data_IF_150158710847
#
_entry.id   IF_150158710847
#
_cell.length_a   1.000
_cell.length_b   1.000
_cell.length_c   1.000
_cell.angle_alpha   90.00
_cell.angle_beta   90.00
_cell.angle_gamma   90.00
#
_symmetry.space_group_name_H-M   'P 1'
#
loop_
_entity.id
_entity.type
_entity.pdbx_description
1 polymer ?
#
# COMPACT_ATOMS: atom_id res chain seq x y z
N UNK A 1 -16.91 -23.98 -2.24
CA UNK A 1 -16.48 -23.43 -3.76
C UNK A 1 -17.91 -22.53 -3.33
N UNK A 2 -18.88 -22.74 -3.55
CA UNK A 2 -20.35 -22.32 -4.19
C UNK A 2 -20.57 -20.87 -3.08
N UNK A 3 -20.17 -21.78 -1.42
CA UNK A 3 -20.94 -20.91 -0.91
C UNK A 3 -20.09 -19.30 -0.16
N UNK A 4 -19.03 -19.51 -0.79
CA UNK A 4 -17.86 -18.32 -0.36
C UNK A 4 -18.50 -17.07 -1.44
N UNK A 5 -18.43 -17.66 -2.71
CA UNK A 5 -19.33 -16.84 -3.87
C UNK A 5 -20.39 -16.06 -3.65
N UNK A 6 -21.58 -16.38 -3.06
CA UNK A 6 -22.55 -16.30 -2.62
C UNK A 6 -23.07 -15.28 -1.53
N UNK A 7 -21.97 -15.29 -0.39
CA UNK A 7 -21.57 -14.56 0.89
C UNK A 7 -20.91 -13.33 0.23
N UNK A 8 -19.93 -13.14 -0.56
CA UNK A 8 -18.89 -12.54 -1.21
C UNK A 8 -20.17 -11.34 -2.22
N UNK A 9 -20.40 -11.60 -2.65
CA UNK A 9 -21.69 -11.31 -3.65
C UNK A 9 -22.93 -10.69 -2.57
N UNK A 10 -23.40 -11.11 -1.80
CA UNK A 10 -24.18 -10.73 -0.84
C UNK A 10 -24.13 -9.42 -0.52
N UNK A 11 -22.78 -9.72 0.33
CA UNK A 11 -21.97 -8.93 1.14
C UNK A 11 -21.65 -7.45 0.58
N UNK A 12 -21.16 -7.26 -1.10
CA UNK A 12 -20.99 -6.58 -1.88
C UNK A 12 -22.12 -5.61 -1.89
N UNK A 13 -23.04 -5.90 -2.20
CA UNK A 13 -24.24 -5.78 -2.89
C UNK A 13 -25.17 -5.03 -1.38
N UNK A 14 -25.40 -6.09 -0.48
CA UNK A 14 -25.85 -5.51 0.63
C UNK A 14 -24.82 -3.70 1.35
N UNK A 15 -23.60 -4.09 0.94
CA UNK A 15 -22.68 -2.51 1.09
C UNK A 15 -23.17 -1.65 0.02
N UNK A 16 -23.94 -1.98 -0.90
CA UNK A 16 -24.46 -0.58 -1.78
C UNK A 16 -23.58 -1.08 -3.43
N UNK A 17 -22.70 -1.76 -3.39
CA UNK A 17 -21.86 -2.20 -4.47
C UNK A 17 -22.87 -2.49 -5.87
N UNK A 18 -22.66 -2.05 -7.17
CA UNK A 18 -23.51 -2.63 -7.70
C UNK A 18 -23.92 -4.29 -7.89
N UNK A 19 -25.19 -4.40 -8.70
CA UNK A 19 -24.94 -6.22 -8.54
C UNK A 19 -23.87 -6.70 -9.73
N UNK A 20 -23.91 -6.12 -11.15
CA UNK A 20 -22.61 -6.45 -11.89
C UNK A 20 -21.31 -6.94 -11.34
N UNK A 21 -21.03 -5.62 -10.69
CA UNK A 21 -19.65 -5.42 -9.88
C UNK A 21 -19.77 -6.20 -9.10
N UNK A 22 -20.55 -6.65 -7.85
CA UNK A 22 -20.57 -7.72 -7.13
C UNK A 22 -20.26 -9.26 -7.83
N UNK A 23 -21.33 -9.29 -9.12
CA UNK A 23 -21.26 -10.65 -9.83
C UNK A 23 -20.27 -10.86 -10.12
N UNK A 24 -18.89 -9.80 -10.68
CA UNK A 24 -17.77 -10.27 -11.26
C UNK A 24 -16.81 -10.15 -9.82
N UNK A 25 -16.54 -9.69 -9.02
CA UNK A 25 -15.73 -9.43 -7.92
C UNK A 25 -16.13 -10.87 -7.64
N UNK A 26 -16.85 -11.20 -7.47
CA UNK A 26 -17.29 -12.52 -6.50
C UNK A 26 -16.89 -13.69 -7.27
N UNK A 27 -17.36 -13.73 -9.14
CA UNK A 27 -16.54 -14.69 -9.94
C UNK A 27 -15.12 -14.55 -9.82
N UNK A 28 -14.23 -13.69 -9.71
CA UNK A 28 -12.39 -13.49 -9.09
C UNK A 28 -12.17 -14.37 -7.83
N UNK A 29 -13.28 -14.57 -7.17
CA UNK A 29 -12.91 -15.23 -5.60
C UNK A 29 -13.68 -15.91 -6.17
N UNK A 30 -14.21 -17.14 -7.24
CA UNK A 30 -14.51 -18.36 -7.17
C UNK A 30 -13.22 -19.39 -8.12
N UNK A 31 -12.03 -18.68 -8.89
CA UNK A 31 -11.18 -19.28 -9.04
C UNK A 31 -10.54 -20.48 -7.40
N UNK A 32 -10.06 -21.40 -8.44
CA UNK A 32 -10.32 -22.60 -7.27
C UNK A 32 -8.55 -22.29 -6.18
N UNK A 33 -8.55 -22.53 -5.09
CA UNK A 33 -7.37 -22.31 -4.06
C UNK A 33 -6.46 -22.17 -4.37
N UNK A 34 -5.97 -20.98 -4.77
CA UNK A 34 -4.81 -20.12 -4.51
C UNK A 34 -3.36 -21.07 -4.80
N UNK A 35 -2.67 -20.46 -5.82
CA UNK A 35 -1.26 -19.98 -5.56
C UNK A 35 -1.47 -18.90 -4.83
N UNK A 36 -0.65 -18.27 -4.11
CA UNK A 36 -0.78 -17.24 -3.17
C UNK A 36 -0.95 -15.77 -4.25
N UNK A 37 -1.55 -14.86 -3.90
CA UNK A 37 -2.03 -13.72 -4.75
C UNK A 37 -0.35 -13.26 -5.15
N UNK A 38 0.29 -13.68 -4.90
CA UNK A 38 1.90 -13.38 -5.72
C UNK A 38 2.94 -14.17 -5.48
N UNK A 39 1.98 -15.42 -6.28
CA UNK A 39 3.12 -17.01 -6.75
C UNK A 39 4.17 -16.14 -7.55
N UNK A 40 4.62 -15.46 -8.00
CA UNK A 40 5.83 -15.02 -8.69
C UNK A 40 6.57 -13.43 -7.87
N UNK A 41 7.71 -13.63 -7.59
CA UNK A 41 8.92 -12.61 -6.51
C UNK A 41 9.78 -13.52 -6.61
N UNK A 42 10.90 -12.42 -6.45
CA UNK A 42 12.29 -12.35 -6.24
C UNK A 42 12.36 -13.69 -5.42
N UNK A 43 13.53 -14.90 -5.88
CA UNK A 43 13.79 -15.97 -4.89
C UNK A 43 15.72 -15.96 -4.52
N UNK A 44 16.09 -15.75 -3.53
CA UNK A 44 17.39 -16.20 -3.41
C UNK A 44 17.69 -17.05 -4.09
N UNK A 45 18.38 -17.15 -4.25
CA UNK A 45 18.95 -18.94 -5.33
C UNK A 45 20.20 -19.20 -4.47
N UNK A 46 21.43 -17.49 -4.11
CA UNK A 46 22.28 -18.00 -3.77
C UNK A 46 23.23 -17.55 -4.98
N UNK A 47 22.76 -17.42 -6.01
CA UNK A 47 24.04 -17.66 -7.10
C UNK A 47 24.27 -16.08 -7.27
N UNK A 48 25.90 -16.00 -7.97
CA UNK A 48 26.64 -14.70 -7.88
C UNK A 48 26.52 -14.10 -8.86
N UNK A 49 25.39 -14.76 -10.30
CA UNK A 49 24.47 -13.78 -11.30
C UNK A 49 23.14 -14.09 -10.74
N UNK A 50 22.26 -14.57 -9.76
CA UNK A 50 21.11 -14.77 -9.44
C UNK A 50 20.70 -13.49 -8.34
N UNK A 51 20.34 -13.36 -7.78
CA UNK A 51 20.08 -13.17 -6.27
C UNK A 51 20.37 -13.84 -4.77
N UNK A 52 21.85 -13.79 -4.63
CA UNK A 52 22.24 -13.98 -3.59
C UNK A 52 21.98 -14.09 -2.25
N UNK A 53 21.05 -12.70 -1.94
CA UNK A 53 20.68 -12.33 -1.06
C UNK A 53 19.12 -11.50 -1.16
N UNK A 54 18.31 -11.05 0.55
CA UNK A 54 17.07 -10.67 -0.25
C UNK A 54 17.68 -9.13 -0.45
N UNK A 55 16.70 -8.78 -1.45
CA UNK A 55 16.99 -7.45 -1.94
C UNK A 55 17.35 -5.97 -1.35
N UNK A 56 16.26 -6.07 -0.19
CA UNK A 56 16.39 -4.76 0.71
C UNK A 56 17.48 -4.91 1.75
N UNK A 57 18.49 -6.53 2.00
CA UNK A 57 19.68 -6.61 2.44
C UNK A 57 20.83 -6.18 1.55
N UNK A 58 20.40 -6.45 0.18
CA UNK A 58 21.46 -6.09 -0.64
C UNK A 58 21.71 -4.63 -0.64
N UNK A 59 20.24 -3.49 -0.68
CA UNK A 59 20.49 -2.27 -0.40
C UNK A 59 21.60 -1.87 0.28
N UNK A 60 20.73 -2.22 1.68
CA UNK A 60 21.32 -1.52 2.94
C UNK A 60 22.94 -1.83 3.07
N UNK A 61 23.35 -3.19 2.39
CA UNK A 61 24.72 -3.54 2.46
C UNK A 61 25.47 -2.79 1.18
N UNK A 62 25.05 -2.14 0.30
CA UNK A 62 25.97 -1.11 -0.55
C UNK A 62 25.44 -2.13 -1.87
N UNK A 63 25.03 -3.04 -2.23
CA UNK A 63 24.88 -4.06 -3.25
C UNK A 63 24.09 -3.80 -3.90
N UNK A 64 23.42 -2.54 -4.37
CA UNK A 64 22.20 -2.58 -5.47
C UNK A 64 22.55 -1.27 -6.76
N UNK A 65 21.69 -1.53 -7.83
CA UNK A 65 22.05 -0.25 -9.27
C UNK A 65 21.10 0.81 -8.10
N UNK A 66 21.90 1.85 -8.00
CA UNK A 66 21.37 3.15 -7.18
C UNK A 66 20.93 3.77 -7.85
N UNK A 67 19.58 4.31 -8.57
CA UNK A 67 19.22 5.49 -9.14
C UNK A 67 17.64 6.10 -8.65
N UNK A 68 17.14 7.45 -8.76
CA UNK A 68 16.61 8.23 -8.32
C UNK A 68 15.29 7.36 -8.55
N UNK A 69 14.09 7.76 -7.25
CA UNK A 69 13.28 7.47 -7.07
C UNK A 69 11.77 7.89 -6.87
N UNK A 70 10.98 7.44 -7.27
CA UNK A 70 9.51 7.82 -6.47
C UNK A 70 8.96 6.54 -6.51
N UNK A 71 8.83 6.73 -4.69
CA UNK A 71 7.89 5.60 -4.06
C UNK A 71 6.71 6.06 -3.41
N UNK A 72 6.05 5.31 -3.34
CA UNK A 72 4.50 5.50 -2.38
C UNK A 72 3.56 4.72 -2.24
N UNK A 73 3.07 4.63 -1.57
CA UNK A 73 1.32 3.55 -1.46
C UNK A 73 0.37 4.68 -1.14
N UNK A 74 -1.10 3.91 -1.42
CA UNK A 74 -2.41 4.19 -1.53
C UNK A 74 -2.66 4.38 -0.14
N UNK A 75 -3.85 5.20 -0.01
CA UNK A 75 -4.35 5.20 1.87
C UNK A 75 -5.05 3.87 1.94
N UNK A 76 -5.23 2.93 1.36
CA UNK A 76 -6.45 1.98 1.95
C UNK A 76 -6.03 0.93 1.20
N UNK A 77 -4.59 0.63 0.74
CA UNK A 77 -4.19 -0.07 0.05
C UNK A 77 -4.43 -1.86 0.95
N UNK A 78 -4.81 -1.96 2.01
CA UNK A 78 -5.17 -3.04 2.68
C UNK A 78 -6.65 -3.51 2.41
N UNK A 79 -7.77 -2.51 2.13
CA UNK A 79 -9.13 -3.14 1.82
C UNK A 79 -9.41 -4.25 0.46
N UNK A 80 -8.63 -4.06 -0.31
CA UNK A 80 -8.80 -4.93 -1.33
C UNK A 80 -8.45 -6.67 -0.91
N UNK A 81 -7.54 -6.89 -0.14
CA UNK A 81 -7.06 -8.31 0.33
C UNK A 81 -7.79 -8.72 1.68
N UNK A 82 -8.04 -7.38 2.23
CA UNK A 82 -9.16 -8.10 3.57
C UNK A 82 -11.00 -8.27 2.59
N UNK A 83 -10.91 -8.43 1.47
CA UNK A 83 -11.92 -8.99 0.75
C UNK A 83 -11.67 -9.82 0.56
N UNK A 84 -10.47 -10.02 -0.07
CA UNK A 84 -9.91 -11.49 -0.16
C UNK A 84 -10.15 -12.87 0.99
N UNK A 85 -10.15 -11.95 2.51
CA UNK A 85 -9.32 -12.85 3.12
C UNK A 85 -10.32 -14.94 3.77
N UNK A 86 -11.44 -14.78 3.04
CA UNK A 86 -12.33 -15.91 2.97
C UNK A 86 -11.34 -16.87 2.25
N UNK A 87 -10.70 -16.38 1.63
CA UNK A 87 -9.69 -17.47 0.36
C UNK A 87 -8.41 -17.40 0.96
N UNK A 88 -7.78 -16.06 1.29
CA UNK A 88 -6.31 -16.07 2.07
C UNK A 88 -6.31 -16.55 3.06
N UNK A 89 -7.13 -16.58 4.01
CA UNK A 89 -6.57 -16.64 5.62
C UNK A 89 -8.12 -17.48 5.92
N UNK A 90 -7.64 -19.23 6.15
CA UNK A 90 -8.51 -20.22 6.67
C UNK A 90 -9.94 -19.37 7.93
N UNK A 91 -10.21 -19.65 7.63
CA UNK A 91 -11.21 -19.40 9.05
C UNK A 91 -11.33 -18.36 9.04
N UNK A 92 -10.81 -17.05 8.53
CA UNK A 92 -11.37 -15.64 8.47
C UNK A 92 -12.86 -15.50 7.79
N UNK A 93 -13.46 -14.57 8.52
CA UNK A 93 -14.90 -14.13 8.10
C UNK A 93 -14.90 -13.00 7.10
N UNK A 94 -16.01 -12.78 6.36
CA UNK A 94 -16.33 -11.69 5.62
C UNK A 94 -17.84 -10.90 6.56
N UNK A 95 -18.43 -9.95 6.16
CA UNK A 95 -17.23 -9.04 7.43
C UNK A 95 -16.07 -9.54 8.42
N UNK A 96 -14.74 -9.37 8.58
CA UNK A 96 -13.79 -9.74 9.27
C UNK A 96 -14.13 -9.45 10.95
N UNK A 97 -13.83 -10.38 11.70
CA UNK A 97 -14.27 -10.64 13.10
C UNK A 97 -12.95 -9.80 13.96
N UNK A 98 -13.20 -10.14 14.97
CA UNK A 98 -11.81 -9.22 15.81
C UNK A 98 -10.68 -10.30 15.75
N UNK A 99 -11.23 -11.74 15.66
CA UNK A 99 -9.97 -12.40 15.49
C UNK A 99 -9.11 -13.12 14.54
N UNK A 100 -10.18 -12.19 13.85
CA UNK A 100 -9.24 -12.40 11.85
C UNK A 100 -8.03 -11.80 11.55
N UNK A 101 -7.83 -10.74 12.57
CA UNK A 101 -6.51 -9.95 12.35
C UNK A 101 -5.13 -10.64 13.20
N UNK A 102 -5.47 -11.64 14.24
CA UNK A 102 -4.72 -12.49 15.16
C UNK A 102 -4.40 -13.73 14.20
N UNK A 103 -5.21 -14.45 13.19
CA UNK A 103 -5.24 -15.35 12.40
C UNK A 103 -4.88 -14.76 11.01
N UNK A 104 -4.56 -13.18 10.20
CA UNK A 104 -3.57 -13.10 9.53
C UNK A 104 -2.11 -13.05 9.84
N UNK A 105 -1.94 -12.46 11.18
CA UNK A 105 -0.50 -12.29 11.75
C UNK A 105 0.13 -13.57 12.03
N UNK A 106 -0.79 -14.62 12.75
CA UNK A 106 -0.35 -15.87 12.72
C UNK A 106 -0.15 -17.05 11.52
N UNK A 107 -0.59 -16.61 10.48
CA UNK A 107 -0.26 -17.00 8.87
C UNK A 107 0.98 -16.36 8.69
N UNK A 108 1.20 -15.30 8.95
CA UNK A 108 1.88 -14.47 8.07
C UNK A 108 3.37 -14.93 8.58
N UNK A 109 3.35 -15.06 10.31
CA UNK A 109 4.58 -14.97 10.72
C UNK A 109 4.67 -16.43 11.55
N UNK A 110 3.84 -17.63 11.37
CA UNK A 110 3.51 -18.80 11.67
C UNK A 110 3.99 -19.86 10.51
N UNK A 111 3.48 -19.62 9.56
CA UNK A 111 3.81 -20.68 8.47
C UNK A 111 2.67 -21.61 8.21
N UNK A 112 2.46 -21.95 9.26
CA UNK A 112 0.96 -22.71 9.30
C UNK A 112 -0.38 -22.42 10.57
N UNK A 113 -0.68 -22.07 10.14
CA UNK A 113 -1.39 -20.86 11.64
C UNK A 113 -2.71 -22.11 12.10
N UNK A 114 -3.04 -23.02 11.52
CA UNK A 114 -3.79 -24.39 11.91
C UNK A 114 -3.19 -24.92 12.90
N UNK A 115 -2.09 -25.11 13.29
CA UNK A 115 -0.81 -26.12 13.71
C UNK A 115 0.31 -25.01 14.53
N UNK A 116 0.11 -23.57 14.14
CA UNK A 116 1.49 -22.86 14.95
C UNK A 116 1.07 -23.09 16.22
N UNK A 117 2.07 -23.98 16.88
CA UNK A 117 2.53 -23.31 18.51
C UNK A 117 3.62 -22.60 18.55
N UNK A 118 3.92 -21.87 17.33
CA UNK A 118 5.06 -20.93 18.17
C UNK A 118 4.50 -19.87 19.02
N UNK A 119 5.44 -19.30 20.15
CA UNK A 119 4.69 -18.53 20.94
C UNK A 119 5.68 -17.61 20.14
N UNK A 120 6.48 -17.43 19.13
CA UNK A 120 6.88 -15.95 18.59
C UNK A 120 5.91 -15.69 17.89
N UNK A 121 5.27 -16.37 17.17
CA UNK A 121 4.00 -15.52 16.59
C UNK A 121 2.78 -14.97 17.46
N UNK A 122 2.93 -15.88 18.12
CA UNK A 122 1.54 -15.48 19.14
C UNK A 122 1.57 -14.38 20.04
N UNK A 123 3.30 -13.59 20.25
CA UNK A 123 4.00 -12.60 20.52
C UNK A 123 3.81 -11.17 20.12
N UNK A 124 4.40 -11.75 18.40
CA UNK A 124 3.62 -10.89 17.64
C UNK A 124 2.31 -10.20 17.42
N UNK A 125 1.51 -11.08 17.25
CA UNK A 125 -0.08 -11.14 17.32
C UNK A 125 -0.26 -10.47 18.31
N UNK A 126 0.07 -10.93 19.60
CA UNK A 126 -0.46 -9.62 20.74
C UNK A 126 0.00 -8.25 20.73
N UNK A 127 1.14 -7.93 20.49
CA UNK A 127 2.18 -7.24 19.79
C UNK A 127 1.18 -6.02 19.00
N UNK A 128 0.62 -6.66 17.68
CA UNK A 128 0.31 -6.03 16.83
C UNK A 128 -1.32 -5.88 17.29
N UNK A 129 -2.08 -6.41 17.73
CA UNK A 129 -2.94 -6.21 18.46
C UNK A 129 -3.42 -4.94 19.47
N UNK A 130 -2.17 -4.66 19.95
CA UNK A 130 -1.97 -3.73 20.73
C UNK A 130 -1.98 -1.88 20.16
N UNK A 131 -0.94 -2.76 18.78
CA UNK A 131 -0.62 -1.12 18.06
C UNK A 131 -1.73 -0.95 17.10
N UNK A 132 -2.53 -1.97 16.93
CA UNK A 132 -3.52 -1.20 16.24
C UNK A 132 -5.16 -1.71 17.14
N UNK A 133 -5.49 -1.33 17.73
CA UNK A 133 -6.81 -1.49 19.15
C UNK A 133 -8.16 -1.47 17.93
N UNK A 134 -8.80 -2.16 18.77
CA UNK A 134 -9.96 -2.49 17.59
C UNK A 134 -10.92 -0.99 17.91
N UNK A 135 -10.72 -0.34 19.15
CA UNK A 135 -11.81 1.13 18.82
C UNK A 135 -11.01 2.15 18.43
N UNK A 136 -10.26 2.60 17.83
CA UNK A 136 -9.71 3.03 16.71
C UNK A 136 -10.36 3.29 15.48
N UNK A 137 -10.92 2.20 15.17
CA UNK A 137 -11.06 1.55 13.86
C UNK A 137 -12.76 1.84 13.62
N UNK A 138 -13.28 2.19 12.70
CA UNK A 138 -14.73 1.83 12.54
C UNK A 138 -15.39 0.91 12.29
N UNK A 139 -14.81 0.10 12.05
CA UNK A 139 -14.95 -1.52 11.81
C UNK A 139 -13.84 -2.22 11.87
N UNK A 140 -14.19 -3.69 12.36
CA UNK A 140 -12.90 -4.62 12.07
C UNK A 140 -12.29 -4.75 10.32
N UNK A 141 -12.82 -4.51 9.24
CA UNK A 141 -12.49 -4.49 8.06
C UNK A 141 -11.35 -2.96 7.95
N UNK A 142 -11.41 -2.20 8.16
CA UNK A 142 -10.78 -0.89 8.68
C UNK A 142 -9.79 -0.86 9.09
N UNK A 143 -9.58 -1.78 10.48
CA UNK A 143 -8.42 -2.31 11.19
C UNK A 143 -7.61 -3.18 10.87
N UNK A 144 -7.88 -4.30 10.15
CA UNK A 144 -7.44 -4.99 9.65
C UNK A 144 -6.53 -4.25 7.53
N UNK A 145 -7.63 -3.53 7.46
CA UNK A 145 -6.91 -2.88 5.74
C UNK A 145 -5.34 -2.19 6.49
N UNK A 146 -5.68 -1.41 7.40
CA UNK A 146 -4.33 -0.46 7.95
C UNK A 146 -3.54 -1.57 8.04
N UNK A 147 -3.46 -2.52 9.03
CA UNK A 147 -2.23 -3.36 8.82
C UNK A 147 -1.95 -3.67 7.46
N UNK A 148 -2.74 -4.07 6.49
CA UNK A 148 -2.05 -5.06 5.87
C UNK A 148 -1.11 -3.48 4.65
N UNK A 149 -1.67 -2.16 5.22
CA UNK A 149 -1.42 -1.36 4.28
C UNK A 149 0.04 -0.83 4.55
N UNK A 150 0.10 -1.01 6.46
CA UNK A 150 1.53 -0.81 6.65
C UNK A 150 2.28 -1.80 7.06
N UNK A 151 2.16 -2.86 7.12
CA UNK A 151 3.04 -3.77 6.87
C UNK A 151 3.23 -4.60 6.08
N UNK A 152 2.41 -4.37 4.75
CA UNK A 152 2.82 -5.07 3.03
C UNK A 152 3.31 -3.74 2.19
N UNK A 153 2.95 -2.39 2.65
CA UNK A 153 3.13 -1.24 1.79
C UNK A 153 3.84 -0.40 1.88
N UNK A 154 3.31 0.41 2.72
CA UNK A 154 3.84 1.65 3.44
C UNK A 154 5.38 1.60 4.25
N UNK A 155 5.22 0.27 5.27
CA UNK A 155 6.50 -0.01 5.74
C UNK A 155 7.60 -0.06 4.80
N UNK A 156 7.26 -1.01 4.05
CA UNK A 156 8.53 -1.63 3.41
C UNK A 156 9.00 -0.13 2.10
N UNK A 157 7.79 0.39 1.72
CA UNK A 157 8.36 1.67 1.12
C UNK A 157 9.19 2.23 1.68
N UNK A 158 8.76 2.68 2.76
CA UNK A 158 9.56 3.57 3.55
C UNK A 158 11.07 2.95 3.65
N UNK A 159 11.50 1.78 3.90
CA UNK A 159 12.55 0.40 4.09
C UNK A 159 13.76 1.38 2.74
N UNK A 160 12.36 1.02 1.86
CA UNK A 160 13.22 1.15 0.31
C UNK A 160 14.15 2.81 -0.18
N UNK A 161 12.90 3.84 0.61
CA UNK A 161 13.04 4.85 0.39
C UNK A 161 14.41 4.96 1.37
N UNK A 162 14.62 4.90 2.50
CA UNK A 162 15.78 4.58 3.21
C UNK A 162 17.13 4.43 2.75
N UNK A 163 16.79 3.28 2.18
CA UNK A 163 17.88 2.49 1.71
C UNK A 163 18.55 3.17 0.61
N UNK A 164 17.69 3.68 -0.35
CA UNK A 164 18.24 4.23 -1.67
C UNK A 164 18.99 6.07 -1.46
N UNK A 165 17.82 6.55 -0.20
CA UNK A 165 18.50 8.07 0.51
C UNK A 165 19.90 7.66 0.96
N UNK A 166 20.61 6.56 1.72
CA UNK A 166 21.72 6.46 2.18
C UNK A 166 22.58 6.22 1.34
N UNK A 167 22.67 5.82 0.38
CA UNK A 167 23.54 5.35 -0.56
C UNK A 167 23.11 6.92 -1.39
N UNK A 168 22.78 7.60 -1.40
CA UNK A 168 23.13 9.36 -2.18
C UNK A 168 22.09 9.60 -3.55
N UNK A 169 21.13 8.99 -3.20
CA UNK A 169 20.28 9.30 -4.51
C UNK A 169 18.95 10.07 -4.03
N UNK A 170 18.14 10.79 -5.13
CA UNK A 170 17.32 11.35 -4.66
C UNK A 170 16.04 10.60 -4.69
N UNK A 171 15.70 10.37 -3.30
CA UNK A 171 13.90 9.31 -3.04
C UNK A 171 13.02 10.75 -3.01
N UNK A 172 11.60 10.52 -3.63
CA UNK A 172 10.32 11.30 -4.02
C UNK A 172 9.36 10.36 -3.71
N UNK A 173 8.92 10.51 -2.29
CA UNK A 173 7.88 9.85 -1.09
C UNK A 173 6.44 10.28 -1.51
N UNK A 174 5.72 9.87 -2.06
CA UNK A 174 4.21 10.01 -1.96
C UNK A 174 2.93 9.02 -1.16
N UNK A 175 1.97 9.33 -0.39
CA UNK A 175 1.08 9.14 -0.47
C UNK A 175 -0.48 9.26 -0.88
N UNK A 176 -1.26 8.83 -1.29
CA UNK A 176 -2.65 8.54 -2.77
C UNK A 176 -3.77 8.74 -2.08
N UNK A 177 -3.97 9.76 -1.37
CA UNK A 177 -5.54 10.21 -0.63
C UNK A 177 -6.25 11.04 -1.00
N UNK A 178 -6.98 10.76 -2.35
CA UNK A 178 -8.06 11.85 -2.50
C UNK A 178 -8.90 11.71 -1.43
N UNK A 179 -9.75 12.89 -2.45
CA UNK A 179 -10.73 13.12 -0.87
C UNK A 179 -12.14 11.91 -0.92
N UNK A 180 -12.03 11.14 -2.18
CA UNK A 180 -13.21 10.74 -2.53
C UNK A 180 -12.66 9.05 -1.64
N UNK A 181 -11.42 9.03 -0.98
CA UNK A 181 -10.92 7.66 -0.31
C UNK A 181 -11.44 8.17 1.03
N UNK A 182 -11.72 9.55 1.72
CA UNK A 182 -11.82 9.71 2.87
C UNK A 182 -13.31 10.29 3.20
N UNK A 183 -13.70 9.75 2.29
CA UNK A 183 -15.05 11.03 2.36
C UNK A 183 -16.30 10.10 1.56
N UNK A 184 -16.98 9.52 2.73
CA UNK A 184 -18.44 8.11 2.30
C UNK A 184 -18.97 8.74 1.32
N UNK A 185 -19.56 8.69 0.48
CA UNK A 185 -20.81 8.94 -0.93
C UNK A 185 -19.42 10.42 -1.93
N UNK A 186 -18.96 10.45 -1.51
CA UNK A 186 -18.46 11.62 -2.72
C UNK A 186 -18.20 10.69 -4.14
N UNK A 187 -19.03 10.44 -5.24
CA UNK A 187 -19.25 9.83 -6.17
C UNK A 187 -18.37 10.63 -7.47
N UNK A 188 -17.38 10.70 -7.37
CA UNK A 188 -16.09 11.47 -8.30
C UNK A 188 -15.69 10.42 -9.53
N UNK A 189 -15.54 8.75 -8.59
CA UNK A 189 -15.16 7.60 -10.24
C UNK A 189 -17.02 6.96 -10.38
N UNK A 190 -16.82 7.24 -11.60
CA UNK A 190 -18.27 6.85 -12.16
C UNK A 190 -18.46 6.26 -12.80
N UNK A 191 -17.98 4.67 -12.43
CA UNK A 191 -18.05 3.40 -12.81
C UNK A 191 -18.36 2.29 -11.63
N UNK A 192 -17.69 2.66 -10.70
CA UNK A 192 -17.37 1.48 -10.23
C UNK A 192 -16.89 2.41 -8.35
N UNK A 193 -18.98 2.15 -7.84
CA UNK A 193 -18.60 2.60 -6.41
C UNK A 193 -18.06 1.84 -5.26
N UNK A 194 -17.11 1.87 -5.82
CA UNK A 194 -16.23 1.30 -4.54
C UNK A 194 -15.86 2.02 -3.07
N UNK A 195 -16.84 2.26 -2.78
CA UNK A 195 -17.18 3.65 -1.51
C UNK A 195 -16.87 2.44 -0.62
N UNK A 196 -16.62 0.67 -1.06
CA UNK A 196 -16.35 0.03 0.59
C UNK A 196 -14.87 -0.05 0.15
N UNK A 197 -14.29 0.56 -0.50
CA UNK A 197 -12.37 -0.14 -0.41
C UNK A 197 -11.52 0.91 -0.30
N UNK A 198 -12.25 2.64 -0.82
CA UNK A 198 -11.60 3.57 -1.04
C UNK A 198 -10.44 3.83 -1.78
N UNK A 199 -9.42 4.31 -1.88
CA UNK A 199 -8.07 4.30 -2.36
C UNK A 199 -7.68 2.45 -2.22
N UNK A 200 -7.80 1.52 -2.98
CA UNK A 200 -7.43 0.58 -2.75
C UNK A 200 -6.37 0.41 -3.50
N UNK A 201 -5.18 -0.73 -3.67
CA UNK A 201 -4.10 -1.35 -4.14
C UNK A 201 -4.76 -1.25 -5.68
N UNK A 202 -3.39 -0.35 -6.14
CA UNK A 202 -3.34 -0.06 -7.80
C UNK A 202 -4.69 0.94 -8.17
N UNK A 203 -5.52 1.89 -6.94
CA UNK A 203 -6.45 3.08 -7.28
C UNK A 203 -5.60 4.00 -7.92
N UNK A 204 -4.39 4.33 -7.52
CA UNK A 204 -3.62 5.73 -8.33
C UNK A 204 -3.65 5.36 -9.54
N UNK A 205 -2.79 3.83 -10.03
CA UNK A 205 -3.14 3.77 -11.67
C UNK A 205 -3.63 4.63 -12.72
N UNK A 206 -4.93 5.06 -12.55
CA UNK A 206 -6.01 5.48 -13.07
C UNK A 206 -5.83 7.16 -13.39
N UNK A 207 -5.40 7.55 -11.81
CA UNK A 207 -4.78 9.08 -11.69
C UNK A 207 -3.14 9.08 -12.44
N UNK A 208 -2.00 8.40 -12.25
CA UNK A 208 -1.10 7.99 -13.18
C UNK A 208 -0.80 8.06 -14.67
N UNK A 209 -2.29 7.26 -14.80
CA UNK A 209 -2.62 7.10 -16.70
C UNK A 209 -3.38 8.12 -17.39
N UNK A 210 -3.81 9.15 -16.51
CA UNK A 210 -5.32 9.69 -16.85
C UNK A 210 -6.50 9.59 -17.58
N UNK A 211 -6.71 7.94 -17.00
CA UNK A 211 -7.82 7.37 -17.69
C UNK A 211 -8.06 6.02 -16.29
N UNK A 212 -9.83 6.49 -16.78
CA UNK A 212 -10.29 5.44 -15.77
C UNK A 212 -10.16 4.22 -16.51
N UNK A 213 -10.40 3.23 -15.65
CA UNK A 213 -9.81 1.48 -16.15
C UNK A 213 -10.29 1.36 -17.39
N UNK A 214 -8.94 1.16 -18.29
CA UNK A 214 -9.17 0.55 -19.56
C UNK A 214 -10.41 -0.63 -19.70
N UNK A 215 -11.00 -0.68 -20.38
CA UNK A 215 -10.99 -1.83 -21.18
C UNK A 215 -12.59 -2.46 -20.14
N UNK A 216 -13.22 -1.66 -19.16
CA UNK A 216 -14.74 -1.30 -19.22
C UNK A 216 -15.58 -0.74 -19.51
N UNK A 217 -16.32 -1.52 -20.56
CA UNK A 217 -17.25 -1.08 -20.70
C UNK A 217 -18.70 0.01 -20.32
N UNK A 218 -18.60 1.58 -20.66
CA UNK A 218 -19.12 2.45 -20.05
C UNK A 218 -18.33 3.20 -18.93
N UNK A 219 -17.02 3.52 -18.73
CA UNK A 219 -16.17 3.75 -18.33
C UNK A 219 -16.70 5.47 -18.45
N UNK A 220 -16.77 6.07 -17.59
CA UNK A 220 -16.86 7.47 -17.82
C UNK A 220 -15.36 8.04 -17.50
N UNK A 221 -15.17 9.57 -18.05
CA UNK A 221 -14.49 10.10 -17.89
C UNK A 221 -13.87 10.61 -16.09
N UNK A 222 -13.30 10.97 -15.85
CA UNK A 222 -12.84 11.68 -14.09
C UNK A 222 -13.53 12.70 -14.48
N UNK A 223 -14.50 13.06 -13.02
CA UNK A 223 -14.77 14.17 -12.28
C UNK A 223 -13.99 15.02 -12.85
N UNK A 224 -14.66 16.11 -11.91
CA UNK A 224 -13.11 17.09 -11.77
C UNK A 224 -12.23 17.05 -11.48
N UNK A 225 -12.66 17.14 -9.98
CA UNK A 225 -11.74 16.91 -9.02
C UNK A 225 -10.53 15.74 -8.95
N UNK A 226 -11.21 14.49 -9.64
CA UNK A 226 -9.97 13.59 -9.72
C UNK A 226 -9.14 13.84 -11.15
N UNK A 227 -9.65 14.63 -12.03
CA UNK A 227 -9.02 15.18 -12.96
C UNK A 227 -7.74 15.60 -12.96
N UNK A 228 -8.24 16.92 -11.96
CA UNK A 228 -7.34 17.87 -11.13
C UNK A 228 -5.92 16.82 -10.37
N UNK A 229 -6.04 15.86 -9.70
CA UNK A 229 -5.40 14.91 -9.14
C UNK A 229 -4.58 14.46 -10.16
N UNK A 230 -5.51 14.17 -11.12
CA UNK A 230 -4.78 13.54 -12.34
C UNK A 230 -3.66 13.73 -13.03
N UNK A 231 -3.87 14.61 -13.41
CA UNK A 231 -2.86 15.93 -14.12
C UNK A 231 -2.05 16.38 -12.72
N UNK A 232 -2.28 16.41 -11.61
CA UNK A 232 -1.05 16.85 -10.82
C UNK A 232 -0.27 15.41 -10.86
N UNK A 233 -0.43 14.48 -10.73
CA UNK A 233 0.53 13.01 -10.97
C UNK A 233 0.92 13.13 -11.83
N UNK A 234 0.35 12.85 -13.26
CA UNK A 234 0.71 12.74 -14.74
C UNK A 234 1.72 13.87 -15.08
N UNK A 235 2.11 15.05 -14.21
CA UNK A 235 2.76 16.19 -14.19
C UNK A 235 4.28 15.74 -13.43
N UNK A 236 4.21 15.16 -12.43
CA UNK A 236 5.10 15.31 -11.42
C UNK A 236 5.83 13.40 -12.22
N UNK A 237 5.02 12.52 -12.29
CA UNK A 237 5.86 11.44 -12.76
C UNK A 237 6.33 12.15 -14.29
N UNK A 238 5.90 12.96 -15.44
CA UNK A 238 6.65 13.14 -16.52
C UNK A 238 7.78 13.99 -16.63
N UNK A 239 7.68 14.98 -15.37
CA UNK A 239 8.82 15.72 -14.97
C UNK A 239 10.15 14.93 -14.28
N UNK A 240 9.42 13.87 -13.63
CA UNK A 240 10.93 12.73 -13.05
C UNK A 240 10.94 11.95 -14.42
N UNK A 241 10.63 11.59 -15.44
CA UNK A 241 10.85 10.62 -15.88
C UNK A 241 11.39 11.23 -17.13
N UNK A 242 11.45 12.49 -17.46
CA UNK A 242 12.29 13.52 -18.37
C UNK A 242 13.89 14.26 -17.40
N UNK A 243 13.60 13.92 -16.17
CA UNK A 243 14.95 15.13 -15.99
C UNK A 243 15.23 14.65 -14.65
N UNK A 244 14.93 13.51 -13.91
CA UNK A 244 15.01 13.08 -12.35
C UNK A 244 14.54 13.58 -11.72
N UNK A 245 13.61 14.80 -11.56
CA UNK A 245 13.56 16.03 -11.03
C UNK A 245 11.62 16.00 -10.91
N UNK A 246 10.66 15.53 -9.98
CA UNK A 246 8.94 15.35 -10.26
C UNK A 246 8.93 17.02 -10.37
N UNK A 247 9.86 17.94 -10.27
CA UNK A 247 9.72 19.28 -10.09
C UNK A 247 10.35 20.42 -11.15
N UNK A 248 11.18 18.69 -11.78
CA UNK A 248 11.72 19.35 -12.89
C UNK A 248 11.14 20.23 -14.24
N UNK A 249 10.01 20.64 -14.73
CA UNK A 249 9.66 21.00 -15.40
C UNK A 249 8.84 22.36 -15.53
N UNK A 250 9.68 23.69 -14.98
CA UNK A 250 9.43 25.14 -15.06
C UNK A 250 7.77 25.59 -16.30
N UNK A 251 7.97 24.58 -17.57
CA UNK A 251 6.58 24.92 -18.69
C UNK A 251 5.72 24.16 -18.18
N UNK A 252 5.33 23.91 -17.01
CA UNK A 252 3.71 23.52 -16.78
C UNK A 252 3.02 24.04 -16.72
N UNK A 253 2.04 24.77 -17.23
CA UNK A 253 0.64 26.05 -17.21
C UNK A 253 0.28 25.95 -15.86
N UNK A 254 0.48 25.08 -14.82
CA UNK A 254 -0.09 24.50 -13.36
C UNK A 254 1.05 25.13 -12.15
N UNK A 255 0.88 25.89 -11.51
CA UNK A 255 1.37 26.53 -10.60
C UNK A 255 1.83 24.83 -9.66
N UNK A 256 2.22 23.79 -9.39
CA UNK A 256 2.49 22.16 -8.30
C UNK A 256 3.23 23.05 -7.27
N UNK A 257 2.35 22.43 -6.31
CA UNK A 257 3.49 22.52 -4.77
C UNK A 257 4.75 22.03 -5.28
N UNK A 258 5.51 22.39 -4.54
CA UNK A 258 7.01 21.52 -4.71
C UNK A 258 7.27 20.41 -3.63
N UNK A 259 7.60 19.25 -4.03
CA UNK A 259 7.69 17.97 -3.72
C UNK A 259 9.24 17.88 -3.61
N UNK A 260 9.55 18.11 -1.97
CA UNK A 260 10.48 18.25 -1.49
C UNK A 260 11.45 16.81 -1.47
N UNK A 261 12.30 16.14 -1.71
CA UNK A 261 12.94 15.27 -1.70
C UNK A 261 12.54 14.25 0.06
N UNK A 262 12.80 13.14 -0.14
CA UNK A 262 12.74 12.49 1.28
C UNK A 262 13.46 12.71 2.21
N UNK A 263 14.69 13.37 2.45
CA UNK A 263 15.20 13.76 3.30
C UNK A 263 15.79 15.41 2.38
N UNK A 264 15.67 16.48 2.98
CA UNK A 264 16.77 17.16 2.40
C UNK A 264 18.40 17.21 2.70
N UNK A 265 19.02 18.08 1.05
CA UNK A 265 19.78 17.78 0.92
C UNK A 265 21.45 18.49 1.86
N UNK A 266 21.04 19.30 2.44
CA UNK A 266 21.50 19.77 3.30
C UNK A 266 21.97 19.28 4.42
N UNK A 267 21.19 17.95 5.04
CA UNK A 267 21.82 16.94 5.89
C UNK A 267 23.28 16.30 5.65
N UNK A 268 23.86 16.40 6.60
CA UNK A 268 25.17 15.43 6.52
C UNK A 268 24.66 13.57 5.98
N UNK A 269 25.27 12.91 5.34
CA UNK A 269 25.21 11.59 5.04
C UNK A 269 24.90 10.99 6.53
N UNK A 270 25.78 11.26 7.21
CA UNK A 270 25.98 11.04 8.53
C UNK A 270 24.42 10.95 9.87
N UNK A 271 23.54 12.01 9.26
CA UNK A 271 22.38 12.28 9.59
C UNK A 271 20.83 11.92 8.72
N UNK A 272 21.19 11.05 7.92
CA UNK A 272 20.27 10.74 6.82
C UNK A 272 19.81 9.39 7.19
N UNK A 273 18.99 8.83 7.28
CA UNK A 273 18.39 8.18 8.31
C UNK A 273 18.66 7.43 9.55
N UNK A 274 18.69 8.86 10.34
CA UNK A 274 19.03 8.81 11.65
C UNK A 274 17.53 8.89 12.79
N UNK A 275 17.47 8.16 13.77
CA UNK A 275 16.20 8.53 14.55
C UNK A 275 15.35 9.71 14.66
N UNK A 276 16.02 10.71 13.82
CA UNK A 276 15.50 12.65 14.40
C UNK A 276 15.63 12.94 12.96
N UNK A 277 16.15 12.53 11.57
CA UNK A 277 15.63 12.64 10.30
C UNK A 277 14.50 12.85 9.90
N UNK A 278 14.35 14.64 9.40
CA UNK A 278 12.35 14.69 8.58
C UNK A 278 12.22 13.69 8.01
N UNK A 279 11.08 13.45 7.45
CA UNK A 279 10.72 12.28 6.27
C UNK A 279 9.66 13.07 5.47
N UNK A 280 9.60 13.65 4.22
CA UNK A 280 9.03 14.22 3.69
C UNK A 280 7.91 13.47 2.87
N UNK A 281 6.98 13.07 2.64
CA UNK A 281 6.11 12.46 1.69
C UNK A 281 4.93 13.50 1.66
N UNK A 282 4.77 13.75 0.47
CA UNK A 282 3.82 14.51 -0.76
C UNK A 282 2.49 13.72 -0.15
N UNK A 283 1.20 14.38 0.19
CA UNK A 283 -0.15 13.94 -0.25
C UNK A 283 -0.91 14.33 -1.31
N UNK A 284 -0.85 13.09 -2.25
CA UNK A 284 -1.58 13.10 -3.55
C UNK A 284 -2.74 13.35 -3.50
N UNK A 285 -3.55 14.26 -3.00
CA UNK A 285 -4.98 14.79 -2.80
C UNK A 285 -5.25 15.87 -3.61
N UNK A 286 -6.81 16.52 -4.09
CA UNK A 286 -7.54 17.60 -4.41
C UNK A 286 -6.59 19.15 -3.83
N UNK A 287 -6.11 18.98 -2.61
CA UNK A 287 -5.34 19.69 -2.05
C UNK A 287 -3.93 19.30 -1.64
N UNK A 288 -3.07 19.26 -2.44
CA UNK A 288 -1.74 19.02 -2.21
C UNK A 288 -0.69 19.40 -1.15
N UNK A 289 -0.88 18.28 -0.20
CA UNK A 289 0.44 19.13 1.18
C UNK A 289 1.38 17.74 1.45
N UNK A 290 2.82 18.65 2.11
CA UNK A 290 3.50 17.59 2.53
C UNK A 290 3.66 17.57 3.72
N UNK A 291 3.69 16.25 3.88
CA UNK A 291 3.41 15.50 5.68
C UNK A 291 4.98 14.99 6.10
N UNK A 292 5.41 15.80 7.41
CA UNK A 292 6.48 14.78 7.73
C UNK A 292 6.50 13.97 8.67
N UNK A 293 6.90 12.68 8.39
CA UNK A 293 7.04 11.45 9.03
C UNK A 293 5.85 11.03 8.68
N UNK A 294 4.78 10.83 8.04
CA UNK A 294 3.95 10.20 7.56
C UNK A 294 4.16 8.51 7.99
N UNK A 295 3.18 7.78 8.89
CA UNK A 295 3.16 6.82 9.62
C UNK A 295 4.61 6.21 9.80
N UNK A 296 5.80 7.10 10.38
CA UNK A 296 7.05 6.97 10.58
C UNK A 296 6.11 6.31 12.17
N UNK A 297 5.92 6.85 13.30
CA UNK A 297 5.43 6.03 13.99
C UNK A 297 4.80 4.47 14.16
N UNK A 298 4.13 4.45 13.23
CA UNK A 298 3.33 3.43 13.28
C UNK A 298 4.64 2.07 12.21
N UNK A 299 5.67 2.36 11.39
CA UNK A 299 6.17 1.54 10.78
C UNK A 299 7.64 1.58 12.20
N UNK A 300 8.17 1.98 12.80
CA UNK A 300 8.94 2.33 13.53
C UNK A 300 8.58 1.07 14.85
N UNK A 301 7.41 1.12 15.23
CA UNK A 301 7.15 0.00 15.35
C UNK A 301 6.99 -1.53 15.51
N UNK A 302 6.48 -1.33 14.60
CA UNK A 302 6.54 -2.76 13.26
C UNK A 302 7.86 -2.89 13.13
N UNK A 303 8.74 -1.92 12.73
CA UNK A 303 10.35 -2.24 12.51
C UNK A 303 10.79 -3.45 14.27
N UNK A 304 10.31 -2.62 15.08
CA UNK A 304 10.97 -2.95 16.48
C UNK A 304 10.66 -4.31 17.16
N UNK A 305 9.40 -4.96 16.01
CA UNK A 305 8.35 -6.15 16.12
C UNK A 305 9.51 -7.16 16.13
N UNK A 306 9.79 -6.81 14.70
CA UNK A 306 10.82 -7.70 14.10
C UNK A 306 12.18 -8.37 14.15
N UNK A 307 12.66 -7.40 14.86
CA UNK A 307 14.67 -7.32 14.92
C UNK A 307 15.21 -7.00 13.43
N UNK A 308 15.98 -6.51 13.57
CA UNK A 308 16.57 -6.27 12.32
C UNK A 308 16.80 -6.80 11.23
N UNK A 309 16.28 -8.17 11.37
CA UNK A 309 16.31 -9.40 10.38
C UNK A 309 15.32 -10.33 10.09
N UNK A 310 14.73 -10.27 11.01
CA UNK A 310 13.33 -11.71 10.86
C UNK A 310 12.35 -11.89 10.27
N UNK A 311 11.72 -10.80 9.79
CA UNK A 311 10.52 -10.08 9.67
C UNK A 311 10.39 -10.23 8.03
N UNK A 312 11.69 -10.11 7.88
CA UNK A 312 11.34 -9.18 5.92
C UNK A 312 12.45 -10.01 5.21
N UNK A 313 12.35 -11.49 5.95
CA UNK A 313 12.93 -12.41 5.25
C UNK A 313 12.48 -13.03 3.67
#
# INVERSE_FOLDING_TARGET
>A
GTDHHHRLHAYLTSNGVDHHVASHLSRLASVPPFAPIMSWGPVVDGASDGLPELPLTALLNGRGNYVDLIVGNNNDEGSLFVLLYPFLVPGASLPPKVDDLRRMVMKIFGGDWANSTSTHAATIATSIEKFYPSNEYTSEFWRNAALIRDFVFACPSRRLARAIDLNGRKVYKYHFAPAYCRTPGLRDLTWVDFQLLHCYHSSELYAVWGHPFPGVPGARSFGPRMKEVSESVQGYWGAFARTGDPNGDANTTRKRLLWPPYHEDDEQPAHRGGDGAEEFTLILSEDLEVEVGYLKGACDRLDGLCGKSDCFG
#
